data_IF_416385817123
#
_entry.id   IF_416385817123
#
_cell.length_a   1.000
_cell.length_b   1.000
_cell.length_c   1.000
_cell.angle_alpha   90.00
_cell.angle_beta   90.00
_cell.angle_gamma   90.00
#
_symmetry.space_group_name_H-M   'P 1'
#
loop_
_entity.id
_entity.type
_entity.pdbx_description
1 polymer ?
#
# COMPACT_ATOMS: atom_id res chain seq x y z
N UNK A 1 -15.36 6.46 -54.79
CA UNK A 1 -14.69 7.77 -54.64
C UNK A 1 -15.01 8.66 -53.72
N UNK A 2 -16.31 8.95 -54.16
CA UNK A 2 -16.89 10.46 -53.30
C UNK A 2 -16.86 10.29 -51.93
N UNK A 3 -17.33 8.58 -51.46
CA UNK A 3 -17.50 8.55 -50.08
C UNK A 3 -15.73 8.56 -49.31
N UNK A 4 -15.00 7.58 -49.77
CA UNK A 4 -12.99 7.76 -50.23
C UNK A 4 -13.37 9.18 -49.59
N UNK A 5 -12.99 10.60 -50.29
CA UNK A 5 -12.35 11.46 -50.09
C UNK A 5 -13.16 12.48 -49.22
N UNK A 6 -14.74 12.25 -48.67
CA UNK A 6 -15.69 12.57 -47.56
C UNK A 6 -14.94 12.23 -46.11
N UNK A 7 -14.75 10.82 -46.05
CA UNK A 7 -14.10 10.02 -45.05
C UNK A 7 -12.52 10.41 -44.39
N UNK A 8 -11.95 10.97 -46.00
CA UNK A 8 -10.21 10.73 -45.76
C UNK A 8 -10.15 12.86 -45.41
N UNK A 9 -11.32 13.35 -45.87
CA UNK A 9 -11.25 14.81 -45.59
C UNK A 9 -11.34 14.86 -44.13
N UNK A 10 -12.62 14.02 -43.49
CA UNK A 10 -13.15 14.35 -42.23
C UNK A 10 -11.67 13.77 -40.92
N UNK A 11 -11.11 12.62 -41.29
CA UNK A 11 -10.19 12.03 -40.56
C UNK A 11 -8.60 13.25 -40.39
N UNK A 12 -8.58 14.41 -41.39
CA UNK A 12 -7.66 14.89 -41.60
C UNK A 12 -8.06 16.23 -40.55
N UNK A 13 -9.63 16.72 -40.92
CA UNK A 13 -10.04 17.86 -40.46
C UNK A 13 -10.27 17.04 -38.36
N UNK A 14 -10.57 16.47 -38.03
CA UNK A 14 -10.86 16.34 -37.00
C UNK A 14 -9.88 15.00 -36.30
N UNK A 15 -8.03 15.38 -36.13
CA UNK A 15 -7.48 15.24 -35.42
C UNK A 15 -7.43 14.41 -34.33
N UNK A 16 -8.54 14.34 -33.24
CA UNK A 16 -8.61 13.79 -32.37
C UNK A 16 -9.17 12.68 -32.43
N UNK A 17 -10.66 12.46 -32.81
CA UNK A 17 -11.14 11.22 -33.79
C UNK A 17 -10.58 10.71 -34.36
N UNK A 18 -9.92 11.06 -35.38
CA UNK A 18 -9.68 10.89 -37.26
C UNK A 18 -10.88 9.94 -37.89
N UNK A 19 -10.62 8.96 -38.27
CA UNK A 19 -11.65 7.89 -38.86
C UNK A 19 -12.21 7.12 -37.89
N UNK A 20 -13.27 7.30 -37.65
CA UNK A 20 -14.32 6.31 -36.49
C UNK A 20 -15.03 5.44 -37.12
N UNK A 21 -14.99 3.82 -36.77
CA UNK A 21 -15.22 2.84 -37.23
C UNK A 21 -16.87 2.99 -37.34
N UNK A 22 -17.64 3.20 -38.95
CA UNK A 22 -19.07 3.26 -38.66
C UNK A 22 -19.24 4.97 -39.64
N UNK A 23 -18.48 5.61 -39.11
CA UNK A 23 -18.21 6.68 -40.01
C UNK A 23 -18.98 6.64 -41.24
N UNK A 24 -18.25 5.90 -42.22
CA UNK A 24 -18.91 5.40 -43.39
C UNK A 24 -19.99 5.40 -43.76
N UNK A 25 -20.64 4.75 -42.95
CA UNK A 25 -22.35 4.66 -43.09
C UNK A 25 -23.10 5.92 -43.39
N UNK A 26 -22.75 7.11 -42.04
CA UNK A 26 -23.43 8.04 -41.84
C UNK A 26 -22.82 8.74 -43.05
N UNK A 27 -21.23 8.90 -43.57
CA UNK A 27 -21.64 9.44 -44.90
C UNK A 27 -21.47 9.41 -46.23
N UNK A 28 -22.22 7.89 -46.21
CA UNK A 28 -22.77 7.39 -47.52
C UNK A 28 -24.24 7.40 -47.63
N UNK A 29 -24.89 7.83 -46.08
CA UNK A 29 -26.13 7.67 -46.22
C UNK A 29 -26.43 9.60 -46.64
N UNK A 30 -25.59 9.94 -45.97
CA UNK A 30 -25.64 11.85 -46.46
C UNK A 30 -25.29 11.90 -47.74
N UNK A 31 -24.23 11.40 -48.47
CA UNK A 31 -24.38 11.08 -49.80
C UNK A 31 -25.17 10.98 -51.23
N UNK A 32 -26.46 10.36 -50.29
CA UNK A 32 -27.23 9.28 -51.14
C UNK A 32 -28.48 10.56 -51.45
N UNK A 33 -27.94 11.62 -50.30
CA UNK A 33 -29.30 13.39 -50.66
C UNK A 33 -28.49 14.38 -50.80
N UNK A 34 -27.41 14.65 -50.57
CA UNK A 34 -26.79 15.49 -51.17
C UNK A 34 -24.98 15.42 -52.15
N UNK A 35 -25.20 16.45 -52.67
CA UNK A 35 -23.74 16.89 -52.96
C UNK A 35 -22.20 16.30 -52.44
N UNK A 36 -20.95 15.98 -52.75
CA UNK A 36 -19.86 15.62 -51.60
C UNK A 36 -19.66 16.78 -50.54
N UNK A 37 -19.35 18.18 -51.15
CA UNK A 37 -19.22 19.17 -50.48
C UNK A 37 -20.36 19.69 -49.30
N UNK A 38 -21.43 19.16 -49.84
CA UNK A 38 -22.77 19.52 -48.64
C UNK A 38 -22.68 18.61 -47.96
N UNK A 39 -22.44 17.23 -48.03
CA UNK A 39 -22.40 15.96 -47.49
C UNK A 39 -21.02 16.37 -46.38
N UNK A 40 -20.21 16.67 -46.54
CA UNK A 40 -18.82 17.01 -45.18
C UNK A 40 -19.55 17.97 -45.13
N UNK A 41 -20.12 18.96 -45.20
CA UNK A 41 -20.51 19.84 -44.26
C UNK A 41 -21.54 19.91 -43.07
N UNK A 42 -22.63 18.88 -43.41
CA UNK A 42 -23.10 18.30 -42.90
C UNK A 42 -22.69 17.08 -41.77
N UNK A 43 -21.93 16.73 -41.84
CA UNK A 43 -21.52 15.60 -41.41
C UNK A 43 -20.47 16.32 -40.51
N UNK A 44 -19.59 17.28 -40.30
CA UNK A 44 -19.22 18.65 -39.51
C UNK A 44 -19.93 18.74 -38.64
N UNK A 45 -21.22 19.33 -39.00
CA UNK A 45 -22.40 19.04 -38.25
C UNK A 45 -22.99 18.58 -37.46
N UNK A 46 -22.71 17.42 -38.10
CA UNK A 46 -23.43 16.18 -37.06
C UNK A 46 -22.45 15.49 -35.99
N UNK A 47 -21.22 15.98 -36.23
CA UNK A 47 -19.76 15.77 -35.49
C UNK A 47 -19.92 16.05 -34.12
N UNK A 48 -19.72 17.55 -34.94
CA UNK A 48 -19.41 18.90 -33.75
C UNK A 48 -20.45 19.72 -33.15
N UNK A 49 -21.46 19.89 -34.08
CA UNK A 49 -22.56 20.79 -32.93
C UNK A 49 -23.59 19.64 -32.65
N UNK A 50 -23.98 18.53 -33.12
CA UNK A 50 -25.05 17.56 -32.33
C UNK A 50 -23.78 16.53 -31.69
N UNK A 51 -22.94 16.71 -31.32
CA UNK A 51 -21.80 16.46 -30.66
C UNK A 51 -21.58 14.88 -31.01
N UNK A 52 -21.88 14.47 -32.19
CA UNK A 52 -21.76 12.92 -32.34
C UNK A 52 -20.21 12.46 -31.88
N UNK A 53 -19.44 13.12 -31.96
CA UNK A 53 -17.57 13.05 -31.95
C UNK A 53 -17.40 12.95 -30.79
N UNK A 54 -18.22 13.08 -29.52
CA UNK A 54 -17.75 12.76 -27.98
C UNK A 54 -18.37 11.63 -27.91
N UNK A 55 -18.84 10.71 -28.58
CA UNK A 55 -18.98 9.02 -28.41
C UNK A 55 -17.70 8.62 -28.75
N UNK A 56 -17.09 9.21 -29.43
CA UNK A 56 -15.97 8.15 -29.93
C UNK A 56 -14.62 8.63 -28.97
N UNK A 57 -14.63 9.51 -28.56
CA UNK A 57 -13.44 10.36 -26.87
C UNK A 57 -13.32 9.45 -26.39
N UNK A 58 -11.90 9.71 -25.29
CA UNK A 58 -11.46 9.36 -24.23
C UNK A 58 -12.00 8.04 -23.87
N UNK A 59 -11.73 7.23 -24.53
CA UNK A 59 -12.17 5.31 -24.48
C UNK A 59 -13.96 4.85 -24.33
N UNK A 60 -14.65 6.23 -25.29
CA UNK A 60 -15.91 6.09 -25.27
C UNK A 60 -16.36 6.47 -23.87
N UNK A 61 -15.96 7.43 -23.14
CA UNK A 61 -16.79 7.21 -21.96
C UNK A 61 -18.34 8.19 -22.19
N UNK A 62 -18.43 9.58 -22.72
CA UNK A 62 -19.59 9.40 -23.61
C UNK A 62 -20.68 8.83 -23.70
N UNK A 63 -20.21 7.55 -24.96
CA UNK A 63 -20.99 6.13 -24.54
C UNK A 63 -21.39 5.78 -23.68
N UNK A 64 -20.80 5.24 -22.61
CA UNK A 64 -20.80 4.44 -21.99
C UNK A 64 -21.96 5.41 -21.02
N UNK A 65 -21.92 6.39 -20.99
CA UNK A 65 -22.99 7.37 -20.21
C UNK A 65 -24.12 7.34 -20.97
N UNK A 66 -24.47 7.31 -21.81
CA UNK A 66 -25.36 7.10 -23.07
C UNK A 66 -26.33 5.66 -22.83
N UNK A 67 -24.98 4.59 -22.70
CA UNK A 67 -25.97 3.64 -22.27
C UNK A 67 -25.91 2.77 -20.82
N UNK A 68 -25.51 4.04 -20.32
CA UNK A 68 -26.42 3.95 -18.97
C UNK A 68 -27.10 4.71 -18.55
N UNK A 69 -27.84 5.74 -19.40
CA UNK A 69 -29.07 5.96 -19.81
C UNK A 69 -30.08 5.37 -20.68
N UNK A 70 -29.82 5.13 -21.22
CA UNK A 70 -30.44 3.99 -22.11
C UNK A 70 -30.83 2.62 -20.98
N UNK A 71 -29.83 2.64 -19.74
CA UNK A 71 -30.14 1.13 -19.10
C UNK A 71 -31.17 1.68 -18.09
N UNK A 72 -30.97 2.70 -17.33
CA UNK A 72 -32.32 3.63 -16.41
C UNK A 72 -33.31 3.89 -16.94
N UNK A 73 -33.50 4.55 -18.37
CA UNK A 73 -34.54 4.57 -19.22
C UNK A 73 -35.36 2.97 -19.54
N UNK A 74 -34.80 2.33 -19.57
CA UNK A 74 -35.38 0.68 -19.83
C UNK A 74 -35.58 0.26 -18.50
N UNK A 75 -34.81 0.45 -16.86
CA UNK A 75 -35.98 0.01 -16.01
C UNK A 75 -36.86 1.17 -15.64
N UNK A 76 -37.02 1.99 -15.76
CA UNK A 76 -38.52 2.87 -15.50
C UNK A 76 -39.14 2.81 -16.37
N UNK A 77 -39.49 2.45 -17.93
CA UNK A 77 -40.46 2.31 -18.81
C UNK A 77 -40.19 0.56 -19.75
N UNK A 78 -39.52 -0.14 -19.35
CA UNK A 78 -39.70 -1.35 -19.67
C UNK A 78 -39.27 -2.87 -18.64
N UNK A 79 -40.06 -2.54 -17.18
CA UNK A 79 -38.92 -2.93 -16.14
C UNK A 79 -39.19 -4.48 -16.20
N UNK A 80 -40.01 -4.89 -16.35
CA UNK A 80 -39.90 -6.56 -16.76
C UNK A 80 -38.91 -6.95 -18.07
N UNK A 81 -39.08 -5.95 -19.42
CA UNK A 81 -37.39 -6.32 -20.34
C UNK A 81 -36.12 -5.82 -19.52
N UNK A 82 -35.70 -5.10 -18.64
CA UNK A 82 -34.59 -4.60 -18.14
C UNK A 82 -34.61 -5.71 -16.91
N UNK A 83 -35.23 -6.54 -16.27
CA UNK A 83 -34.95 -7.34 -15.21
C UNK A 83 -34.54 -9.01 -15.62
N UNK A 84 -35.35 -8.71 -16.88
CA UNK A 84 -34.97 -10.41 -17.86
C UNK A 84 -33.53 -10.21 -18.28
N UNK A 85 -33.15 -8.96 -18.88
CA UNK A 85 -31.82 -8.71 -19.12
C UNK A 85 -30.57 -8.85 -18.66
N UNK A 86 -31.20 -8.41 -17.27
CA UNK A 86 -30.19 -8.60 -16.30
C UNK A 86 -30.35 -10.36 -15.46
N UNK A 87 -31.42 -10.84 -15.65
CA UNK A 87 -31.01 -12.38 -15.21
C UNK A 87 -30.41 -12.84 -16.01
N UNK A 88 -30.20 -12.46 -17.47
CA UNK A 88 -29.76 -12.88 -18.90
C UNK A 88 -28.21 -12.62 -18.71
N UNK A 89 -27.96 -11.70 -18.07
CA UNK A 89 -26.44 -10.77 -18.19
C UNK A 89 -26.51 -10.48 -19.62
N UNK A 90 -27.56 -9.79 -20.28
CA UNK A 90 -27.56 -8.70 -21.27
C UNK A 90 -27.44 -7.54 -20.90
N UNK A 91 -25.70 -6.79 -21.03
CA UNK A 91 -25.87 -5.19 -21.35
C UNK A 91 -26.39 -4.41 -22.13
N UNK A 92 -26.52 -3.15 -22.07
CA UNK A 92 -26.67 -2.36 -23.54
C UNK A 92 -25.76 -2.28 -24.15
N UNK A 93 -24.77 -1.95 -23.35
CA UNK A 93 -23.39 -2.06 -24.36
C UNK A 93 -23.04 -3.02 -25.95
N UNK A 94 -23.74 -3.74 -25.41
CA UNK A 94 -23.60 -5.33 -25.99
C UNK A 94 -24.74 -4.75 -27.29
N UNK A 95 -25.51 -4.38 -26.97
CA UNK A 95 -26.39 -4.49 -28.65
C UNK A 95 -26.96 -3.26 -29.39
N UNK A 96 -26.49 -1.71 -28.63
CA UNK A 96 -26.79 -0.42 -28.57
C UNK A 96 -25.96 0.50 -29.06
N UNK A 97 -24.54 -0.29 -28.85
CA UNK A 97 -23.42 0.44 -29.34
C UNK A 97 -23.19 1.46 -30.58
N UNK A 98 -23.94 0.22 -31.62
CA UNK A 98 -23.70 0.81 -32.85
C UNK A 98 -24.69 1.58 -33.14
N UNK A 99 -26.35 1.78 -32.80
CA UNK A 99 -27.49 2.06 -32.67
C UNK A 99 -26.75 3.57 -32.50
N UNK A 100 -26.23 3.99 -31.06
CA UNK A 100 -25.60 5.47 -31.26
C UNK A 100 -24.44 5.61 -32.12
N UNK A 101 -23.09 5.09 -32.23
CA UNK A 101 -22.55 5.69 -32.77
C UNK A 101 -22.48 5.89 -34.57
N UNK A 102 -23.40 4.97 -34.85
CA UNK A 102 -24.03 4.90 -36.47
C UNK A 102 -25.14 5.63 -36.85
N UNK A 103 -25.70 5.92 -35.63
CA UNK A 103 -27.04 6.87 -35.89
C UNK A 103 -27.71 5.75 -36.58
N UNK A 104 -27.74 4.35 -35.97
CA UNK A 104 -28.68 3.55 -36.74
C UNK A 104 -28.40 2.90 -37.83
N UNK A 105 -27.20 3.69 -38.89
CA UNK A 105 -27.18 3.79 -40.28
C UNK A 105 -26.15 2.68 -40.85
N UNK A 106 -25.83 1.71 -39.82
CA UNK A 106 -25.00 0.97 -39.90
C UNK A 106 -25.77 -0.72 -40.28
N UNK A 107 -26.85 -0.83 -39.72
CA UNK A 107 -28.12 -2.30 -39.40
C UNK A 107 -28.80 -2.18 -40.23
N UNK A 108 -29.81 -0.69 -39.82
CA UNK A 108 -30.94 -0.68 -40.32
C UNK A 108 -31.47 -0.22 -41.84
N UNK A 109 -32.53 -0.60 -42.36
CA UNK A 109 -32.53 -0.41 -43.71
C UNK A 109 -33.14 1.13 -44.13
N UNK A 110 -32.54 1.57 -44.99
CA UNK A 110 -32.08 3.02 -45.41
C UNK A 110 -33.50 3.90 -45.51
N UNK A 111 -34.77 3.11 -45.60
CA UNK A 111 -35.70 4.10 -45.37
C UNK A 111 -35.77 4.48 -43.90
N UNK A 112 -35.86 3.05 -42.88
CA UNK A 112 -36.40 3.79 -41.59
C UNK A 112 -34.90 4.88 -40.91
N UNK A 113 -33.55 4.66 -41.88
CA UNK A 113 -32.56 5.64 -41.05
C UNK A 113 -32.65 7.05 -41.61
N UNK A 114 -33.69 7.20 -42.71
CA UNK A 114 -33.97 8.49 -43.08
C UNK A 114 -34.53 9.42 -42.18
N UNK A 115 -35.55 8.60 -41.87
CA UNK A 115 -36.54 9.44 -40.56
C UNK A 115 -36.17 9.42 -39.41
N UNK A 116 -34.98 8.76 -38.98
CA UNK A 116 -34.26 9.01 -37.61
C UNK A 116 -33.25 9.84 -38.05
N UNK A 117 -32.65 10.20 -39.48
CA UNK A 117 -31.79 11.27 -39.53
C UNK A 117 -32.54 12.36 -39.44
N UNK A 118 -33.56 12.55 -39.75
CA UNK A 118 -34.31 13.60 -39.90
C UNK A 118 -34.84 14.36 -38.71
N UNK A 119 -35.52 13.34 -37.95
CA UNK A 119 -35.92 13.58 -37.01
C UNK A 119 -34.82 14.22 -35.67
N UNK A 120 -33.75 13.43 -36.10
CA UNK A 120 -32.37 13.54 -35.33
C UNK A 120 -31.65 15.05 -35.58
N UNK A 121 -32.24 15.70 -36.99
CA UNK A 121 -31.06 16.94 -37.17
C UNK A 121 -32.24 18.07 -36.57
N UNK A 122 -33.77 17.70 -36.23
CA UNK A 122 -34.71 18.47 -35.51
C UNK A 122 -34.72 18.30 -34.48
N UNK A 123 -34.55 17.55 -33.42
CA UNK A 123 -34.43 17.40 -32.30
C UNK A 123 -33.36 16.93 -31.32
N UNK A 124 -32.12 16.58 -32.29
CA UNK A 124 -30.79 16.53 -31.48
C UNK A 124 -31.46 14.67 -31.04
N UNK A 125 -29.95 14.81 -29.78
CA UNK A 125 -29.67 13.16 -29.26
C UNK A 125 -30.49 12.77 -28.37
N UNK A 126 -31.60 13.23 -28.26
CA UNK A 126 -32.83 12.43 -27.82
C UNK A 126 -33.46 11.60 -28.15
N UNK A 127 -32.99 11.67 -30.14
CA UNK A 127 -34.14 11.30 -30.81
C UNK A 127 -33.44 9.60 -30.61
N UNK A 128 -32.03 9.42 -30.36
CA UNK A 128 -31.36 8.28 -30.24
C UNK A 128 -32.23 7.19 -29.47
N UNK A 129 -32.28 7.75 -28.11
CA UNK A 129 -33.15 6.99 -26.76
C UNK A 129 -34.18 6.83 -27.21
N UNK A 130 -35.34 7.47 -27.78
CA UNK A 130 -36.52 7.44 -28.43
C UNK A 130 -36.76 6.58 -29.17
N UNK A 131 -35.75 6.32 -30.21
CA UNK A 131 -35.85 5.15 -30.96
C UNK A 131 -35.63 3.70 -31.03
N UNK A 132 -34.32 4.04 -29.50
CA UNK A 132 -33.91 2.37 -29.00
C UNK A 132 -35.44 1.89 -28.10
N UNK A 133 -36.05 3.05 -26.94
CA UNK A 133 -37.08 2.40 -26.44
C UNK A 133 -38.23 2.21 -27.38
N UNK A 134 -38.30 2.59 -28.71
CA UNK A 134 -39.16 2.54 -29.63
C UNK A 134 -39.14 0.85 -30.09
N UNK A 135 -38.00 0.75 -30.47
CA UNK A 135 -37.48 -0.70 -30.81
C UNK A 135 -37.68 -1.68 -29.76
N UNK A 136 -37.34 -1.58 -28.78
CA UNK A 136 -37.14 -2.01 -27.60
C UNK A 136 -38.69 -2.91 -27.15
N UNK A 137 -39.42 -2.10 -27.45
CA UNK A 137 -41.08 -1.75 -26.81
C UNK A 137 -41.78 -2.42 -27.95
N UNK A 138 -41.19 -2.41 -29.39
CA UNK A 138 -41.66 -3.04 -30.29
C UNK A 138 -41.59 -4.65 -30.24
N UNK A 139 -40.04 -5.03 -29.94
CA UNK A 139 -39.82 -6.63 -29.96
C UNK A 139 -40.32 -7.27 -28.68
N UNK A 140 -40.56 -6.66 -27.22
CA UNK A 140 -40.40 -6.49 -25.92
C UNK A 140 -41.04 -8.00 -25.90
N UNK A 141 -42.04 -8.71 -26.61
CA UNK A 141 -42.89 -9.68 -26.64
C UNK A 141 -41.98 -11.09 -26.90
N UNK A 142 -41.44 -11.05 -28.12
CA UNK A 142 -39.88 -12.14 -28.69
C UNK A 142 -38.82 -12.15 -27.63
N UNK A 143 -38.29 -10.86 -27.42
CA UNK A 143 -37.31 -10.60 -26.24
C UNK A 143 -37.65 -11.54 -25.22
N UNK A 144 -38.48 -11.57 -24.33
CA UNK A 144 -38.81 -11.51 -23.14
C UNK A 144 -38.71 -13.92 -22.67
N UNK A 145 -38.88 -14.14 -24.44
CA UNK A 145 -38.83 -15.78 -24.42
C UNK A 145 -37.45 -16.20 -24.38
N UNK A 146 -36.33 -15.30 -24.95
CA UNK A 146 -35.25 -15.55 -25.10
C UNK A 146 -34.54 -15.71 -24.29
N UNK A 147 -33.23 -16.68 -24.68
CA UNK A 147 -32.19 -16.93 -23.97
C UNK A 147 -30.73 -15.78 -24.32
N UNK A 148 -29.53 -15.68 -23.07
CA UNK A 148 -28.39 -14.56 -23.92
C UNK A 148 -28.27 -14.82 -25.52
N UNK A 149 -27.75 -16.08 -26.22
CA UNK A 149 -27.12 -15.97 -27.19
C UNK A 149 -28.43 -15.20 -28.35
N UNK A 150 -29.55 -15.69 -27.91
CA UNK A 150 -31.06 -15.40 -28.97
C UNK A 150 -30.74 -14.00 -28.79
N UNK A 151 -30.81 -13.44 -27.71
CA UNK A 151 -31.20 -12.29 -27.91
C UNK A 151 -30.39 -11.20 -28.46
N UNK A 152 -29.38 -11.52 -28.23
CA UNK A 152 -27.82 -10.99 -29.18
C UNK A 152 -28.35 -11.51 -30.91
N UNK A 153 -28.78 -12.59 -31.03
CA UNK A 153 -28.80 -12.75 -32.81
C UNK A 153 -29.92 -11.51 -33.10
N UNK A 154 -31.07 -11.78 -32.31
CA UNK A 154 -32.24 -11.19 -32.71
C UNK A 154 -31.55 -9.91 -32.85
N UNK A 155 -31.08 -9.21 -32.19
CA UNK A 155 -30.66 -7.57 -31.95
C UNK A 155 -30.04 -7.53 -33.52
N UNK A 156 -28.91 -8.45 -33.93
CA UNK A 156 -28.45 -8.85 -34.87
C UNK A 156 -29.11 -9.03 -36.36
N UNK A 157 -29.94 -9.60 -36.73
CA UNK A 157 -30.30 -10.18 -37.61
C UNK A 157 -31.81 -9.87 -37.61
N UNK A 158 -32.55 -10.36 -37.07
CA UNK A 158 -34.37 -10.17 -36.88
C UNK A 158 -35.08 -8.76 -36.42
N UNK A 159 -34.17 -8.19 -35.67
CA UNK A 159 -34.73 -6.80 -35.46
C UNK A 159 -34.79 -5.86 -36.97
N UNK A 160 -33.54 -5.84 -37.25
CA UNK A 160 -33.31 -4.65 -38.69
C UNK A 160 -34.34 -5.58 -39.80
N UNK A 161 -34.41 -6.82 -39.78
CA UNK A 161 -35.36 -7.07 -40.99
C UNK A 161 -36.91 -6.50 -40.59
N UNK A 162 -37.63 -6.57 -39.71
CA UNK A 162 -38.51 -6.00 -39.01
C UNK A 162 -38.94 -4.89 -39.63
N UNK A 163 -37.80 -3.89 -39.49
CA UNK A 163 -37.85 -2.48 -39.70
C UNK A 163 -37.87 -2.27 -41.46
N UNK A 164 -37.68 -3.24 -42.17
CA UNK A 164 -37.93 -2.76 -43.54
C UNK A 164 -39.21 -2.78 -44.36
N UNK A 165 -40.06 -3.08 -43.40
CA UNK A 165 -41.70 -2.64 -43.67
C UNK A 165 -41.61 -1.48 -43.58
N UNK A 166 -41.95 -0.48 -44.87
CA UNK A 166 -42.22 1.07 -44.52
C UNK A 166 -43.05 1.42 -43.69
N UNK A 167 -44.53 0.99 -43.54
CA UNK A 167 -45.39 1.33 -42.44
C UNK A 167 -44.98 1.31 -40.97
N UNK A 168 -44.33 -0.11 -41.04
CA UNK A 168 -43.50 -0.52 -39.70
C UNK A 168 -42.78 0.58 -38.96
N UNK A 169 -41.86 0.77 -40.04
CA UNK A 169 -41.10 2.01 -39.75
C UNK A 169 -41.39 3.55 -39.51
N UNK A 170 -42.19 3.66 -40.17
CA UNK A 170 -43.18 5.00 -40.23
C UNK A 170 -44.04 4.88 -38.58
N UNK A 171 -44.80 3.91 -38.18
CA UNK A 171 -45.43 3.84 -36.74
C UNK A 171 -44.88 3.88 -36.01
N UNK A 172 -43.49 3.25 -35.93
CA UNK A 172 -42.18 3.19 -35.27
C UNK A 172 -41.88 4.75 -34.52
N UNK A 173 -41.38 5.22 -35.81
CA UNK A 173 -40.65 6.84 -35.65
C UNK A 173 -41.73 7.63 -34.76
N UNK A 174 -43.70 7.62 -35.77
CA UNK A 174 -44.45 8.48 -34.88
C UNK A 174 -44.51 7.89 -33.29
N UNK A 175 -44.39 6.32 -32.90
CA UNK A 175 -44.31 6.05 -31.74
C UNK A 175 -43.16 6.51 -30.71
N UNK A 176 -41.80 6.62 -31.49
CA UNK A 176 -40.51 7.06 -31.12
C UNK A 176 -40.88 8.47 -30.48
N UNK A 177 -41.03 9.17 -31.30
CA UNK A 177 -41.74 10.97 -31.11
C UNK A 177 -42.42 10.96 -30.19
N UNK A 178 -43.28 10.28 -29.64
CA UNK A 178 -44.41 10.14 -28.80
C UNK A 178 -43.76 10.08 -27.40
N UNK A 179 -42.38 9.09 -26.98
CA UNK A 179 -42.00 9.04 -26.16
C UNK A 179 -41.16 10.30 -25.32
N UNK A 180 -41.67 10.57 -24.31
CA UNK A 180 -41.15 11.69 -23.41
C UNK A 180 -39.90 11.15 -22.89
N UNK A 181 -38.08 11.94 -22.97
CA UNK A 181 -36.94 11.92 -22.30
C UNK A 181 -36.96 12.13 -21.38
N UNK A 182 -37.87 12.20 -20.26
CA UNK A 182 -37.57 12.85 -18.38
C UNK A 182 -36.11 12.49 -18.02
N UNK A 183 -35.64 13.14 -17.09
CA UNK A 183 -34.26 12.48 -16.18
C UNK A 183 -33.01 12.43 -17.08
N UNK A 184 -32.69 12.27 -18.57
CA UNK A 184 -31.77 11.79 -18.77
C UNK A 184 -30.66 13.00 -18.17
N UNK A 185 -30.32 13.99 -18.02
CA UNK A 185 -29.73 15.04 -17.23
C UNK A 185 -29.47 14.46 -15.85
N UNK A 186 -30.61 13.83 -15.05
CA UNK A 186 -30.38 13.25 -14.25
C UNK A 186 -29.48 11.61 -13.90
N UNK A 187 -29.52 11.01 -15.04
CA UNK A 187 -28.98 9.52 -15.00
C UNK A 187 -27.64 10.06 -15.37
N UNK A 188 -27.34 11.10 -16.25
CA UNK A 188 -25.49 12.03 -16.74
C UNK A 188 -25.37 11.95 -14.93
N UNK A 189 -25.89 12.89 -13.93
CA UNK A 189 -25.21 12.97 -13.20
C UNK A 189 -25.12 11.86 -12.09
N UNK A 190 -26.17 10.92 -12.54
CA UNK A 190 -26.27 9.52 -11.44
C UNK A 190 -24.37 8.79 -11.75
N UNK A 191 -24.34 8.49 -13.52
CA UNK A 191 -23.38 8.39 -14.14
C UNK A 191 -22.06 8.79 -13.91
N UNK A 192 -21.28 10.02 -13.51
CA UNK A 192 -20.76 10.52 -12.91
C UNK A 192 -20.58 10.76 -11.36
N UNK A 193 -21.52 10.69 -11.06
CA UNK A 193 -21.50 10.26 -8.99
C UNK A 193 -20.71 8.91 -9.23
N UNK A 194 -21.08 7.97 -10.23
CA UNK A 194 -20.88 6.46 -9.65
C UNK A 194 -19.41 6.36 -10.27
N UNK A 195 -19.18 7.07 -11.31
CA UNK A 195 -17.27 6.99 -12.19
C UNK A 195 -16.51 7.09 -10.77
N UNK A 196 -16.75 8.54 -10.26
CA UNK A 196 -16.27 9.49 -9.64
C UNK A 196 -15.35 8.48 -8.19
N UNK A 197 -17.18 7.95 -7.75
CA UNK A 197 -16.79 6.83 -6.78
C UNK A 197 -15.98 5.85 -6.90
N UNK A 198 -16.42 5.18 -8.17
CA UNK A 198 -15.61 3.94 -8.70
C UNK A 198 -14.00 4.48 -8.50
N UNK A 199 -13.30 5.49 -9.07
CA UNK A 199 -12.05 6.23 -8.90
C UNK A 199 -11.67 6.01 -7.38
N UNK A 200 -11.98 6.24 -6.94
CA UNK A 200 -11.81 6.56 -5.22
C UNK A 200 -11.99 5.27 -5.06
N UNK A 201 -12.90 4.38 -4.90
CA UNK A 201 -12.30 3.42 -4.36
C UNK A 201 -11.54 2.49 -5.03
N UNK A 202 -11.08 2.79 -5.87
CA UNK A 202 -9.66 2.03 -6.49
C UNK A 202 -8.72 2.48 -6.02
N UNK A 203 -8.63 3.98 -5.75
CA UNK A 203 -7.42 4.66 -5.25
C UNK A 203 -7.31 3.98 -3.68
N UNK A 204 -8.40 4.09 -3.02
CA UNK A 204 -8.37 3.78 -1.53
C UNK A 204 -7.97 2.39 -1.34
N UNK A 205 -8.49 1.20 -2.35
CA UNK A 205 -7.78 -0.16 -2.48
C UNK A 205 -6.26 -0.11 -2.79
N UNK A 206 -5.65 0.69 -3.62
CA UNK A 206 -4.61 0.85 -4.07
C UNK A 206 -3.65 1.07 -3.22
N UNK A 207 -4.07 2.28 -2.20
CA UNK A 207 -3.47 3.00 -0.88
C UNK A 207 -3.43 1.62 0.31
N UNK A 208 -4.44 0.76 0.13
CA UNK A 208 -4.93 0.11 1.58
C UNK A 208 -4.32 -1.40 1.11
N UNK A 209 -3.39 -1.84 0.02
CA UNK A 209 -2.76 -2.53 -0.79
C UNK A 209 -1.27 -2.61 -0.42
N UNK A 210 -0.76 -1.18 -0.35
CA UNK A 210 0.22 -0.47 -0.07
C UNK A 210 0.62 -0.50 1.51
N UNK A 211 -0.05 0.05 2.14
CA UNK A 211 -0.31 0.18 3.43
C UNK A 211 -0.13 -1.08 4.15
N UNK A 212 -0.87 -2.42 3.72
CA UNK A 212 -0.67 -3.87 3.58
C UNK A 212 0.74 -4.26 3.68
N UNK A 213 1.51 -3.91 2.50
CA UNK A 213 2.85 -4.43 2.23
C UNK A 213 4.18 -4.00 3.04
N UNK A 214 3.68 -2.81 3.94
CA UNK A 214 4.65 -2.29 4.36
C UNK A 214 4.52 -2.17 5.72
N UNK A 215 3.50 -2.45 5.94
CA UNK A 215 2.99 -3.27 7.89
C UNK A 215 3.74 -4.75 7.99
N UNK A 216 3.33 -5.32 6.60
CA UNK A 216 3.97 -6.26 6.78
C UNK A 216 5.59 -6.29 6.60
N UNK A 217 6.11 -5.66 6.32
CA UNK A 217 7.39 -5.56 6.21
C UNK A 217 8.14 -5.17 7.42
N UNK A 218 7.16 -4.00 7.64
CA UNK A 218 7.88 -3.12 9.44
C UNK A 218 7.33 -4.78 10.42
N UNK A 219 6.63 -5.76 10.42
CA UNK A 219 5.94 -6.65 11.11
C UNK A 219 7.55 -7.84 11.73
N UNK A 220 8.42 -8.02 10.27
CA UNK A 220 9.09 -8.71 9.48
C UNK A 220 10.67 -8.48 10.08
N UNK A 221 10.70 -6.98 9.94
CA UNK A 221 11.53 -6.12 10.99
C UNK A 221 11.49 -6.13 12.36
N UNK A 222 10.55 -5.72 13.14
CA UNK A 222 10.45 -6.00 13.69
C UNK A 222 10.37 -7.29 14.56
N UNK A 223 10.36 -8.54 13.92
CA UNK A 223 10.15 -10.01 14.56
C UNK A 223 11.90 -10.06 14.66
N UNK A 224 12.63 -9.62 13.28
CA UNK A 224 14.74 -9.43 13.43
C UNK A 224 14.84 -9.35 14.25
N UNK A 225 14.57 -7.65 14.91
CA UNK A 225 14.95 -6.98 15.90
C UNK A 225 14.93 -7.46 17.36
N UNK A 226 13.35 -8.03 17.45
CA UNK A 226 13.59 -9.31 18.38
C UNK A 226 14.44 -9.93 18.79
N UNK A 227 14.82 -10.84 17.77
CA UNK A 227 15.38 -12.23 17.54
C UNK A 227 16.96 -11.48 18.15
N UNK A 228 17.50 -10.34 17.60
CA UNK A 228 18.76 -10.28 17.69
C UNK A 228 18.88 -9.64 19.14
N UNK A 229 17.86 -9.29 19.83
CA UNK A 229 17.88 -8.76 21.01
C UNK A 229 17.71 -10.06 21.61
N UNK A 230 16.96 -11.10 21.71
CA UNK A 230 17.17 -12.12 22.49
C UNK A 230 18.60 -12.62 22.51
N UNK A 231 19.39 -12.82 20.87
CA UNK A 231 20.92 -13.63 20.46
C UNK A 231 21.49 -12.48 21.62
N UNK A 232 21.91 -10.93 21.52
CA UNK A 232 22.35 -10.28 22.36
C UNK A 232 22.27 -10.45 23.92
N UNK A 233 20.81 -10.78 24.47
CA UNK A 233 20.94 -10.99 26.31
C UNK A 233 21.39 -12.71 26.43
N UNK A 234 21.57 -13.27 25.62
CA UNK A 234 21.52 -14.76 25.69
C UNK A 234 23.45 -14.33 25.49
N UNK A 235 24.02 -13.95 25.05
CA UNK A 235 25.24 -13.69 24.80
C UNK A 235 26.11 -12.83 26.20
N UNK A 236 24.88 -11.54 26.76
CA UNK A 236 25.79 -11.25 27.56
C UNK A 236 25.64 -11.53 29.11
N UNK A 237 24.32 -12.77 29.13
CA UNK A 237 24.35 -13.74 30.41
C UNK A 237 25.28 -14.50 30.21
N UNK A 238 25.99 -14.93 29.19
CA UNK A 238 26.78 -15.77 29.52
C UNK A 238 28.57 -15.43 29.89
N UNK A 239 28.70 -14.00 29.02
CA UNK A 239 30.04 -13.36 29.49
C UNK A 239 29.27 -12.99 31.25
N UNK A 240 28.63 -12.53 31.03
CA UNK A 240 28.36 -12.25 33.12
C UNK A 240 28.59 -13.53 34.11
N UNK A 241 27.73 -15.04 33.84
CA UNK A 241 28.12 -15.93 34.35
C UNK A 241 29.82 -16.84 34.15
N UNK A 242 30.29 -16.30 33.21
CA UNK A 242 31.76 -16.49 32.92
C UNK A 242 33.21 -15.58 34.13
N UNK A 243 32.57 -14.17 33.89
CA UNK A 243 32.94 -12.83 34.94
C UNK A 243 32.71 -13.70 36.01
N UNK A 244 31.84 -13.90 36.58
CA UNK A 244 31.06 -14.37 37.80
C UNK A 244 32.35 -15.38 38.20
N UNK A 245 32.16 -16.75 37.42
CA UNK A 245 32.93 -17.85 37.21
C UNK A 245 34.43 -17.52 37.69
N UNK A 246 34.72 -16.23 37.03
CA UNK A 246 36.35 -16.18 37.14
C UNK A 246 36.47 -15.44 38.12
N UNK A 247 35.50 -14.53 39.07
CA UNK A 247 35.09 -13.98 39.88
C UNK A 247 35.88 -14.77 41.29
N UNK A 248 35.05 -15.68 41.65
CA UNK A 248 34.79 -17.06 42.46
C UNK A 248 36.17 -17.72 42.35
N UNK A 249 37.01 -17.99 41.01
CA UNK A 249 38.30 -18.64 41.01
C UNK A 249 38.96 -17.71 41.43
N UNK A 250 39.15 -16.56 40.92
CA UNK A 250 40.22 -15.31 41.97
C UNK A 250 40.01 -15.10 42.85
N UNK A 251 39.22 -15.38 43.69
CA UNK A 251 38.94 -15.41 45.01
C UNK A 251 38.74 -16.37 46.09
N UNK A 252 39.26 -17.81 45.57
CA UNK A 252 39.61 -18.87 45.66
C UNK A 252 40.94 -18.83 45.73
N UNK A 253 41.80 -18.29 44.61
CA UNK A 253 43.03 -18.25 44.76
C UNK A 253 43.79 -17.15 45.70
N UNK A 254 43.01 -15.70 45.75
CA UNK A 254 43.15 -14.88 47.15
C UNK A 254 43.58 -15.09 48.11
N UNK A 255 42.38 -16.88 48.62
CA UNK A 255 42.54 -17.06 50.21
C UNK A 255 43.46 -18.36 50.34
N UNK A 256 43.60 -18.92 49.33
CA UNK A 256 44.57 -19.67 49.52
C UNK A 256 46.28 -19.32 49.36
N UNK A 257 46.22 -18.12 49.00
CA UNK A 257 47.55 -17.24 48.49
C UNK A 257 47.39 -16.21 50.14
N UNK A 258 46.63 -15.99 51.09
CA UNK A 258 46.34 -15.84 52.26
C UNK A 258 46.80 -16.51 53.64
N UNK A 259 46.50 -17.95 52.67
CA UNK A 259 46.48 -19.12 53.90
C UNK A 259 48.07 -19.29 53.72
N UNK A 260 48.53 -19.38 52.54
CA UNK A 260 50.12 -19.55 52.49
C UNK A 260 50.79 -18.63 53.44
N UNK A 261 50.31 -17.65 53.34
CA UNK A 261 51.34 -16.32 54.11
C UNK A 261 51.08 -16.34 55.12
N UNK A 262 49.99 -16.59 55.55
CA UNK A 262 49.72 -17.03 57.20
C UNK A 262 50.82 -18.57 57.54
N UNK A 263 51.13 -19.03 56.88
CA UNK A 263 51.74 -20.28 57.51
C UNK A 263 52.78 -20.12 57.37
N UNK A 264 53.50 -19.72 56.70
CA UNK A 264 55.13 -19.40 56.19
C UNK A 264 55.39 -17.84 57.44
N UNK A 265 54.33 -16.96 57.82
CA UNK A 265 54.02 -16.48 58.72
C UNK A 265 54.49 -16.99 60.21
N UNK A 266 53.43 -17.46 60.69
CA UNK A 266 53.67 -18.83 61.93
C UNK A 266 55.31 -19.36 62.16
N UNK A 267 55.62 -19.84 60.45
CA UNK A 267 56.76 -20.76 60.59
C UNK A 267 58.32 -20.07 60.38
N UNK A 268 57.89 -18.52 60.27
CA UNK A 268 59.00 -17.36 60.71
C UNK A 268 58.97 -17.37 61.92
N UNK A 269 57.80 -17.09 62.46
CA UNK A 269 57.59 -16.45 63.74
C UNK A 269 58.04 -18.04 64.68
N UNK A 270 57.86 -19.06 64.44
CA UNK A 270 58.47 -20.15 65.31
C UNK A 270 59.89 -20.41 65.14
N UNK A 271 60.56 -20.05 64.48
CA UNK A 271 61.86 -20.15 63.89
C UNK A 271 62.74 -19.01 64.45
N UNK A 272 62.40 -17.84 64.89
CA UNK A 272 62.20 -16.64 65.24
C UNK A 272 62.73 -17.21 66.77
N UNK A 273 61.18 -17.61 67.21
CA UNK A 273 61.00 -17.82 68.66
C UNK A 273 62.03 -19.05 69.10
N UNK A 274 62.32 -20.17 67.87
CA UNK A 274 63.81 -21.27 68.89
C UNK A 274 64.94 -20.78 68.27
N UNK A 275 65.58 -19.30 67.59
CA UNK A 275 66.47 -18.58 67.55
C UNK A 275 66.88 -17.91 68.82
N UNK A 276 65.64 -17.39 68.95
CA UNK A 276 65.82 -16.33 70.51
C UNK A 276 66.21 -17.28 71.68
N UNK A 277 65.51 -18.29 71.90
CA UNK A 277 65.45 -18.94 73.00
C UNK A 277 67.12 -19.88 72.88
N UNK A 278 67.62 -20.37 71.52
CA UNK A 278 69.67 -20.44 71.53
C UNK A 278 70.00 -19.44 72.00
N UNK A 279 69.43 -18.49 71.79
CA UNK A 279 70.70 -17.25 71.78
C UNK A 279 70.15 -16.85 73.56
N UNK A 280 68.89 -17.31 74.26
CA UNK A 280 68.84 -16.88 75.27
C UNK A 280 69.62 -18.75 76.29
N UNK A 281 69.88 -19.55 75.47
CA UNK A 281 70.88 -20.80 76.43
C UNK A 281 72.11 -20.61 76.35
N UNK A 282 72.69 -19.77 75.07
CA UNK A 282 74.15 -19.55 74.61
C UNK A 282 74.22 -18.52 76.01
N UNK A 283 73.56 -17.44 76.15
CA UNK A 283 73.40 -16.31 76.99
C UNK A 283 73.72 -16.68 78.38
N UNK A 284 72.89 -17.97 78.85
CA UNK A 284 72.94 -18.94 80.32
C UNK A 284 74.19 -19.54 80.60
N UNK A 285 75.41 -19.59 79.49
CA UNK A 285 76.43 -20.65 79.50
C UNK A 285 77.62 -19.74 80.12
N UNK A 286 78.29 -19.94 81.00
CA UNK A 286 79.44 -19.11 81.53
C UNK A 286 80.82 -19.15 80.88
N UNK A 287 80.75 -20.18 79.82
CA UNK A 287 82.03 -20.11 78.89
C UNK A 287 81.96 -19.50 77.27
N UNK A 288 80.27 -19.33 77.20
CA UNK A 288 79.51 -19.10 75.91
C UNK A 288 79.10 -17.33 75.51
N UNK A 289 78.79 -16.75 77.10
CA UNK A 289 78.35 -15.79 77.07
C UNK A 289 79.02 -14.37 76.79
N UNK A 290 80.46 -14.85 76.00
CA UNK A 290 81.32 -14.33 75.54
C UNK A 290 81.82 -14.05 74.19
N UNK A 291 81.63 -15.39 73.36
CA UNK A 291 81.24 -14.77 71.89
C UNK A 291 79.98 -14.69 71.20
N UNK A 292 79.89 -12.89 71.73
CA UNK A 292 78.70 -12.37 70.16
C UNK A 292 79.27 -13.16 68.78
N UNK A 293 78.53 -13.83 68.08
CA UNK A 293 78.65 -13.88 67.04
C UNK A 293 77.61 -13.02 66.49
N UNK A 294 78.37 -12.06 65.38
CA UNK A 294 78.04 -11.08 64.06
C UNK A 294 77.68 -12.29 63.26
N UNK A 295 76.74 -13.00 62.98
CA UNK A 295 77.03 -13.96 61.66
C UNK A 295 75.79 -13.81 61.27
N UNK A 296 74.29 -13.08 60.70
CA UNK A 296 74.21 -13.34 59.61
C UNK A 296 72.23 -14.26 59.33
N UNK A 297 71.42 -12.97 59.76
CA UNK A 297 69.69 -13.25 58.27
C UNK A 297 69.82 -11.58 58.05
N UNK A 298 70.80 -10.97 57.41
CA UNK A 298 71.19 -9.65 56.19
C UNK A 298 71.10 -11.33 55.22
N UNK A 299 69.76 -11.67 54.62
CA UNK A 299 69.27 -12.75 52.97
C UNK A 299 69.53 -11.30 52.79
N UNK A 300 70.24 -10.40 51.96
CA UNK A 300 70.78 -9.88 50.65
C UNK A 300 71.19 -11.13 49.79
N UNK A 301 70.88 -12.09 48.93
CA UNK A 301 71.38 -13.21 47.94
C UNK A 301 71.46 -12.99 46.92
N UNK A 302 71.77 -12.23 46.17
CA UNK A 302 72.48 -11.45 44.92
C UNK A 302 73.31 -12.85 44.88
N UNK A 303 72.52 -14.18 44.15
CA UNK A 303 73.69 -15.46 43.44
C UNK A 303 73.40 -15.25 41.97
N UNK A 304 74.57 -14.56 41.32
CA UNK A 304 74.44 -14.28 39.72
C UNK A 304 74.44 -15.91 39.32
N UNK A 305 73.77 -16.03 37.92
CA UNK A 305 74.10 -16.87 36.69
C UNK A 305 74.00 -15.66 36.01
N UNK A 306 75.27 -15.41 35.39
CA UNK A 306 75.66 -15.39 33.97
C UNK A 306 74.47 -15.37 32.41
N UNK A 307 74.38 -13.81 32.12
CA UNK A 307 74.87 -14.01 30.92
C UNK A 307 74.85 -12.38 30.33
N UNK A 308 75.06 -11.67 29.63
CA UNK A 308 75.14 -10.40 28.85
C UNK A 308 74.36 -9.43 29.15
N UNK A 309 75.18 -8.22 29.09
CA UNK A 309 75.56 -7.20 28.02
C UNK A 309 74.43 -6.70 27.71
N UNK A 310 73.63 -5.82 28.34
CA UNK A 310 72.92 -4.41 27.58
C UNK A 310 72.73 -3.49 28.50
N UNK A 311 73.54 -2.26 28.35
CA UNK A 311 73.26 -0.92 28.92
C UNK A 311 71.99 -0.35 28.26
N UNK A 312 70.73 -0.89 28.13
CA UNK A 312 69.97 -0.37 27.09
C UNK A 312 68.47 -0.78 28.02
N UNK A 313 68.30 -1.66 29.20
CA UNK A 313 66.53 -1.87 29.24
C UNK A 313 66.16 -1.26 30.14
N UNK A 314 66.17 -0.38 31.27
CA UNK A 314 65.73 0.39 32.20
C UNK A 314 64.72 1.40 31.79
N UNK A 315 65.57 1.59 30.78
CA UNK A 315 64.46 3.14 29.81
C UNK A 315 63.45 2.55 29.23
N UNK A 316 63.64 0.91 28.58
CA UNK A 316 62.65 0.23 28.30
C UNK A 316 61.81 -0.25 28.66
N UNK A 317 61.07 -0.37 29.99
CA UNK A 317 60.32 -1.18 30.59
C UNK A 317 59.18 0.48 31.05
N UNK A 318 60.31 1.07 31.43
CA UNK A 318 59.09 2.88 32.15
C UNK A 318 58.66 3.40 30.33
N UNK A 319 59.83 3.49 29.46
CA UNK A 319 58.87 3.88 28.27
C UNK A 319 57.81 2.90 27.96
N UNK A 320 58.00 1.43 27.81
CA UNK A 320 56.88 1.03 27.98
C UNK A 320 55.61 1.16 28.37
N UNK A 321 55.80 1.39 29.64
CA UNK A 321 54.46 1.91 30.45
C UNK A 321 54.17 3.29 30.00
N UNK A 322 54.45 4.27 29.94
CA UNK A 322 54.39 5.57 29.27
C UNK A 322 53.77 5.37 27.87
N UNK A 323 53.99 4.56 26.82
CA UNK A 323 53.85 4.33 25.98
C UNK A 323 52.52 3.64 25.95
N UNK A 324 52.32 3.12 26.87
CA UNK A 324 51.11 1.98 27.05
C UNK A 324 49.56 3.04 27.83
N UNK A 325 50.74 4.31 28.41
CA UNK A 325 49.89 5.28 29.02
C UNK A 325 49.14 6.03 27.89
N UNK A 326 50.06 6.54 26.78
CA UNK A 326 50.12 7.49 25.64
C UNK A 326 48.44 6.59 24.90
N UNK A 327 49.01 5.22 24.58
CA UNK A 327 47.70 4.36 23.97
C UNK A 327 46.79 4.34 24.89
N UNK A 328 46.78 4.38 26.17
CA UNK A 328 45.41 4.43 26.87
C UNK A 328 44.72 6.02 26.92
N UNK A 329 45.44 6.64 26.65
CA UNK A 329 44.93 8.10 26.52
C UNK A 329 44.43 8.69 25.28
N UNK A 330 45.21 7.90 24.35
CA UNK A 330 44.63 7.67 22.98
C UNK A 330 43.17 6.94 22.88
N UNK A 331 43.24 6.06 23.29
CA UNK A 331 41.76 5.30 23.26
C UNK A 331 40.64 6.21 23.84
N UNK A 332 41.20 6.76 25.21
CA UNK A 332 40.47 7.32 25.53
C UNK A 332 39.56 8.49 25.05
N UNK A 333 40.62 9.04 23.88
CA UNK A 333 40.28 10.29 23.49
C UNK A 333 39.11 9.69 22.22
N UNK A 334 39.87 9.04 21.57
CA UNK A 334 38.40 8.11 20.53
C UNK A 334 37.44 8.35 20.98
N UNK A 335 37.16 6.90 22.64
CA UNK A 335 36.03 6.51 23.11
C UNK A 335 34.84 7.79 22.93
N UNK A 336 35.70 8.76 23.78
CA UNK A 336 35.18 10.06 24.33
C UNK A 336 34.91 10.58 22.45
N UNK A 337 34.94 11.10 21.43
CA UNK A 337 34.59 11.37 20.26
C UNK A 337 33.90 10.91 20.21
N UNK A 338 33.50 9.17 19.90
CA UNK A 338 32.55 8.64 19.56
C UNK A 338 31.23 9.03 20.20
N UNK A 339 31.85 8.69 21.57
CA UNK A 339 30.48 9.07 22.52
C UNK A 339 29.73 10.65 21.81
N UNK A 340 30.24 11.31 22.08
CA UNK A 340 30.32 13.06 20.99
C UNK A 340 29.64 12.86 19.73
N UNK A 341 29.97 11.99 19.22
CA UNK A 341 29.23 11.88 17.99
C UNK A 341 28.11 10.93 17.92
N UNK A 342 27.98 10.15 19.15
CA UNK A 342 26.57 9.33 19.07
C UNK A 342 25.76 10.61 19.93
N UNK A 343 26.06 11.11 20.86
CA UNK A 343 25.23 12.27 21.06
C UNK A 343 25.05 13.14 20.63
N UNK A 344 25.76 13.69 19.54
CA UNK A 344 24.87 14.76 18.48
C UNK A 344 23.89 13.58 17.55
N UNK A 345 24.53 12.60 17.08
CA UNK A 345 23.66 11.77 16.22
C UNK A 345 22.24 11.65 16.96
N UNK A 346 21.83 11.40 18.09
CA UNK A 346 21.01 11.16 18.74
C UNK A 346 20.01 12.31 19.37
N UNK A 347 20.81 13.74 19.40
CA UNK A 347 19.84 14.77 18.68
C UNK A 347 19.38 14.95 17.94
N UNK A 348 20.16 15.02 16.83
CA UNK A 348 19.36 14.79 15.37
C UNK A 348 18.21 14.23 15.19
N UNK A 349 18.44 12.98 15.33
CA UNK A 349 17.03 11.95 16.06
C UNK A 349 16.29 12.42 16.38
N UNK A 350 16.49 13.13 17.71
CA UNK A 350 15.17 13.26 18.77
C UNK A 350 14.80 14.84 17.73
N UNK A 351 15.02 15.40 17.34
CA UNK A 351 14.90 16.72 16.30
C UNK A 351 13.69 16.39 15.31
N UNK A 352 14.59 15.60 14.74
CA UNK A 352 13.51 14.51 13.38
C UNK A 352 12.57 14.06 13.97
N UNK A 353 12.09 13.42 15.41
CA UNK A 353 11.11 13.12 15.74
C UNK A 353 10.24 13.50 15.88
N UNK A 354 10.21 14.87 16.31
CA UNK A 354 10.27 16.43 17.18
C UNK A 354 8.84 16.57 16.00
N UNK A 355 9.95 16.81 14.36
CA UNK A 355 9.59 17.37 13.68
C UNK A 355 7.77 16.72 12.62
N UNK A 356 8.67 15.33 12.53
CA UNK A 356 7.48 14.51 12.28
C UNK A 356 6.51 14.43 13.11
N UNK A 357 6.78 14.40 13.95
CA UNK A 357 5.56 14.41 15.16
C UNK A 357 4.83 15.65 15.13
N UNK A 358 5.22 16.51 15.04
CA UNK A 358 4.42 17.73 14.69
C UNK A 358 3.73 17.68 13.73
N UNK A 359 3.60 17.68 12.55
CA UNK A 359 3.41 17.44 11.33
C UNK A 359 2.76 16.38 11.53
N UNK A 360 2.64 15.20 11.77
CA UNK A 360 1.72 14.29 12.22
C UNK A 360 0.28 14.74 13.18
N UNK A 361 0.57 15.59 14.08
CA UNK A 361 0.17 16.35 14.77
C UNK A 361 -1.03 17.32 14.37
N UNK A 362 -0.61 18.11 13.16
CA UNK A 362 -1.10 19.23 12.65
C UNK A 362 -1.98 18.07 11.28
N UNK A 363 -1.69 17.24 10.69
CA UNK A 363 -2.70 16.50 10.05
C UNK A 363 -3.47 15.46 10.86
N UNK A 364 -3.34 15.38 11.73
CA UNK A 364 -4.86 15.02 12.71
C UNK A 364 -5.53 16.33 13.20
N UNK A 365 -5.69 17.50 13.22
CA UNK A 365 -5.82 18.25 13.74
C UNK A 365 -6.44 19.22 12.20
N UNK A 366 -6.43 18.70 11.14
CA UNK A 366 -7.40 18.95 10.22
C UNK A 366 -8.66 17.62 10.33
N UNK A 367 -9.29 17.78 11.48
CA UNK A 367 -11.09 17.60 11.65
C UNK A 367 -11.79 17.04 10.62
N UNK A 368 -11.58 15.62 10.43
CA UNK A 368 -12.94 14.94 9.76
C UNK A 368 -14.16 15.67 9.63
N UNK A 369 -14.90 15.98 8.48
CA UNK A 369 -16.23 16.61 8.56
C UNK A 369 -17.23 16.25 9.87
N UNK A 370 -17.90 16.79 10.56
CA UNK A 370 -18.48 16.45 11.54
C UNK A 370 -19.84 15.30 11.76
N UNK A 371 -20.28 15.22 10.22
CA UNK A 371 -20.79 13.63 9.90
C UNK A 371 -20.33 12.73 9.69
N UNK A 372 -18.64 12.65 9.74
CA UNK A 372 -18.39 11.37 10.08
C UNK A 372 -17.35 10.94 11.34
N UNK A 373 -17.71 11.94 11.96
CA UNK A 373 -17.44 11.68 13.54
C UNK A 373 -18.37 11.19 14.38
N UNK A 374 -19.60 11.14 14.07
CA UNK A 374 -21.18 10.86 14.05
C UNK A 374 -21.36 10.07 14.02
N UNK A 375 -21.12 9.33 13.02
CA UNK A 375 -21.26 7.90 12.56
C UNK A 375 -21.04 6.70 12.68
N UNK A 376 -18.97 6.98 13.52
CA UNK A 376 -18.03 6.01 13.96
C UNK A 376 -18.38 6.01 15.50
N UNK A 377 -18.66 7.28 15.91
CA UNK A 377 -19.43 6.88 17.38
C UNK A 377 -20.68 5.94 17.50
N UNK A 378 -21.62 6.40 16.83
CA UNK A 378 -23.17 5.29 16.53
C UNK A 378 -22.86 3.42 16.16
N UNK A 379 -21.54 3.15 15.83
CA UNK A 379 -20.90 1.93 15.01
C UNK A 379 -20.21 1.55 16.68
N UNK A 380 -19.72 2.59 17.39
CA UNK A 380 -18.62 2.21 18.52
C UNK A 380 -19.68 1.87 19.69
N UNK A 381 -20.74 2.43 19.88
CA UNK A 381 -22.30 2.19 20.68
C UNK A 381 -22.89 0.87 20.37
N UNK A 382 -22.65 0.34 18.80
CA UNK A 382 -23.41 -0.82 18.47
C UNK A 382 -22.68 -1.91 18.65
N UNK A 383 -21.53 -1.76 18.17
CA UNK A 383 -20.16 -2.69 18.94
C UNK A 383 -20.24 -3.00 20.79
N UNK A 384 -20.43 -2.15 21.57
CA UNK A 384 -20.47 -2.28 23.12
C UNK A 384 -21.73 -2.90 23.15
N UNK A 385 -22.84 -3.07 22.86
CA UNK A 385 -24.08 -3.61 23.10
C UNK A 385 -24.30 -4.65 22.81
N UNK A 386 -23.21 -5.61 21.83
CA UNK A 386 -23.37 -6.79 21.43
C UNK A 386 -22.49 -7.67 22.19
N UNK A 387 -21.88 -7.45 23.01
CA UNK A 387 -20.96 -8.50 24.30
C UNK A 387 -21.41 -8.61 25.51
N UNK A 388 -22.82 -8.52 25.55
CA UNK A 388 -23.39 -9.21 26.80
C UNK A 388 -24.40 -10.04 26.78
N UNK A 389 -24.39 -11.48 27.10
CA UNK A 389 -25.16 -11.89 26.54
C UNK A 389 -25.80 -12.58 27.86
N UNK A 390 -27.04 -11.79 28.69
CA UNK A 390 -27.04 -12.46 29.80
C UNK A 390 -28.27 -14.17 30.06
N UNK A 391 -27.40 -15.28 30.67
CA UNK A 391 -27.78 -16.12 30.86
C UNK A 391 -28.84 -16.28 32.10
N UNK A 392 -29.56 -16.45 31.57
CA UNK A 392 -30.99 -16.83 32.77
C UNK A 392 -32.01 -18.07 31.98
N UNK A 393 -31.94 -19.25 32.87
CA UNK A 393 -32.74 -20.36 33.06
C UNK A 393 -34.29 -19.94 32.97
N UNK A 394 -35.10 -20.57 32.49
CA UNK A 394 -36.15 -21.18 33.27
C UNK A 394 -36.80 -22.44 32.00
N UNK A 395 -37.59 -23.48 33.15
CA UNK A 395 -38.17 -24.50 32.67
C UNK A 395 -39.83 -24.60 31.79
N UNK A 396 -39.62 -25.82 31.24
CA UNK A 396 -40.74 -25.85 30.74
C UNK A 396 -41.75 -26.45 31.25
N UNK A 397 -42.96 -26.25 31.87
CA UNK A 397 -43.83 -26.50 32.35
C UNK A 397 -45.07 -26.58 31.86
N UNK A 398 -45.91 -27.17 31.77
CA UNK A 398 -47.17 -27.76 30.87
C UNK A 398 -48.25 -26.52 30.67
N UNK A 399 -49.08 -26.39 29.87
CA UNK A 399 -50.79 -26.21 29.52
C UNK A 399 -50.64 -26.39 27.93
#
# INVERSE_FOLDING_TARGET
>A
DALFRLSKAYAVHDTEVGYCQGLSFLAATLLLHMPEEQAFCVLLKVMYDYGLRELYKDGFECLYMRLYQLSRLMEEQLPHLHQHFREKGVESHMFASQWFLTLYTARFPLYFVFHIIDVFLLQGTETLFQVALALLTMCKKDLMQLDFESILKYFRVTLPKKCRNEDVAKNLMKFACSIKMKKLKKYEQEFIELKEAQESADQYSNELEKMKSELTRSEEEKKRLEEQLTQVKEMLKREVQKAENDNIKNAAIINGYKEVCQRLDREQQASRASLNHLLGVISGCGRCSKMEAPLLINGTTDAAKSQENCSGCTSSQEARLLHRVTELELELAQAKLAQVEAECRNQDLSHKLGTTLAEMQASRNVAWPPWLSKTLTSIKEVAVNKTIPQRSHSVPSDS
#
